data_IF_747494893097
#
_entry.id   IF_747494893097
#
_cell.length_a   1.000
_cell.length_b   1.000
_cell.length_c   1.000
_cell.angle_alpha   90.00
_cell.angle_beta   90.00
_cell.angle_gamma   90.00
#
_symmetry.space_group_name_H-M   'P 1'
#
loop_
_entity.id
_entity.type
_entity.pdbx_description
1 polymer ?
#
# COMPACT_ATOMS: atom_id res chain seq x y z
N UNK A 1 -16.93 -34.22 14.91
CA UNK A 1 -16.68 -33.24 13.44
C UNK A 1 -15.46 -31.97 13.86
N UNK A 2 -14.22 -31.73 13.83
CA UNK A 2 -13.51 -30.84 14.00
C UNK A 2 -13.99 -29.78 12.96
N UNK A 3 -14.29 -28.35 13.68
CA UNK A 3 -14.92 -27.27 12.74
C UNK A 3 -12.90 -26.97 12.59
N UNK A 4 -12.69 -26.87 10.93
CA UNK A 4 -11.75 -26.32 10.50
C UNK A 4 -11.90 -24.86 10.19
N UNK A 5 -11.88 -24.22 11.43
CA UNK A 5 -11.18 -22.66 11.26
C UNK A 5 -10.81 -22.25 9.72
N UNK A 6 -11.33 -22.13 9.00
CA UNK A 6 -10.76 -21.68 7.58
C UNK A 6 -10.95 -19.99 7.86
N UNK A 7 -9.50 -19.59 8.55
CA UNK A 7 -9.44 -17.95 8.65
C UNK A 7 -9.69 -17.55 7.31
N UNK A 8 -10.84 -16.74 7.15
CA UNK A 8 -11.29 -15.89 5.63
C UNK A 8 -9.65 -15.34 4.88
N UNK A 9 -9.32 -16.02 3.80
CA UNK A 9 -8.44 -15.53 3.16
C UNK A 9 -8.27 -14.52 2.49
N UNK A 10 -9.02 -14.07 2.71
CA UNK A 10 -9.94 -12.23 1.90
C UNK A 10 -8.76 -11.24 2.99
N UNK A 11 -7.46 -11.17 2.01
CA UNK A 11 -6.95 -9.96 2.40
C UNK A 11 -7.26 -9.18 1.04
N UNK A 12 -8.18 -8.07 1.61
CA UNK A 12 -8.73 -6.98 0.88
C UNK A 12 -7.87 -6.23 0.34
N UNK A 13 -6.52 -7.05 -0.13
CA UNK A 13 -5.78 -6.18 -1.20
C UNK A 13 -5.96 -5.72 -2.21
N UNK A 14 -6.77 -4.85 -3.09
CA UNK A 14 -6.48 -4.79 -4.46
C UNK A 14 -5.54 -4.15 -5.20
N UNK A 15 -5.21 -4.67 -6.02
CA UNK A 15 -4.13 -4.49 -6.88
C UNK A 15 -4.53 -3.52 -7.96
N UNK A 16 -3.75 -2.26 -7.63
CA UNK A 16 -3.84 -0.97 -8.82
C UNK A 16 -2.94 -1.12 -9.53
N UNK A 17 -3.09 -1.01 -11.06
CA UNK A 17 -2.03 -0.11 -11.79
C UNK A 17 -2.44 1.64 -12.37
N UNK A 18 -1.11 2.15 -12.63
CA UNK A 18 -1.38 3.63 -12.66
C UNK A 18 -0.23 3.90 -13.70
N UNK A 19 -0.67 5.00 -14.46
CA UNK A 19 0.74 5.51 -15.10
C UNK A 19 1.54 6.26 -14.03
N UNK A 20 2.82 6.09 -14.18
CA UNK A 20 3.74 6.77 -13.44
C UNK A 20 5.06 7.61 -13.81
N UNK A 21 5.15 8.97 -14.11
CA UNK A 21 6.44 9.30 -14.87
C UNK A 21 7.57 8.83 -14.52
N UNK A 22 8.00 8.56 -15.32
CA UNK A 22 9.55 7.71 -15.37
C UNK A 22 11.05 8.20 -14.20
N UNK A 23 10.53 9.58 -14.40
CA UNK A 23 11.25 10.59 -13.36
C UNK A 23 10.99 10.21 -11.83
N UNK A 24 9.91 10.20 -11.58
CA UNK A 24 8.51 9.79 -10.19
C UNK A 24 9.51 8.37 -9.87
N UNK A 25 9.40 7.53 -10.96
CA UNK A 25 9.67 5.59 -10.59
C UNK A 25 11.14 5.69 -10.20
N UNK A 26 12.01 6.61 -10.91
CA UNK A 26 13.35 6.59 -10.45
C UNK A 26 13.68 6.74 -8.78
N UNK A 27 13.03 7.80 -8.59
CA UNK A 27 13.04 8.77 -7.12
C UNK A 27 12.43 7.37 -6.24
N UNK A 28 11.12 6.87 -6.53
CA UNK A 28 10.57 5.69 -5.52
C UNK A 28 11.56 4.62 -5.62
N UNK A 29 12.08 4.07 -6.94
CA UNK A 29 12.72 3.10 -7.00
C UNK A 29 14.78 3.44 -5.81
N UNK A 30 14.90 4.61 -6.01
CA UNK A 30 15.89 4.96 -5.22
C UNK A 30 15.96 5.22 -3.64
N UNK A 31 14.25 5.79 -3.27
CA UNK A 31 13.79 5.33 -1.45
C UNK A 31 14.06 4.13 -1.12
N UNK A 32 13.66 2.95 -1.64
CA UNK A 32 13.59 1.78 -1.54
C UNK A 32 14.85 1.28 -1.52
N UNK A 33 16.15 1.44 -2.62
CA UNK A 33 17.09 0.94 -2.22
C UNK A 33 18.22 1.86 -1.22
N UNK A 34 17.64 2.91 -0.89
CA UNK A 34 18.06 3.56 0.53
C UNK A 34 17.85 3.21 1.77
N UNK A 35 17.01 2.22 1.54
CA UNK A 35 16.23 1.46 2.91
C UNK A 35 15.41 2.58 3.49
N UNK A 36 14.70 3.74 2.98
CA UNK A 36 13.68 4.59 3.39
C UNK A 36 11.87 3.90 3.55
N UNK A 37 11.78 3.02 2.50
CA UNK A 37 10.56 1.92 2.33
C UNK A 37 11.24 0.75 2.31
N UNK A 38 10.35 -0.33 2.91
CA UNK A 38 10.38 -1.80 2.52
C UNK A 38 10.09 -1.98 0.73
N UNK A 39 9.31 -1.32 0.81
CA UNK A 39 8.65 -1.48 -0.82
C UNK A 39 8.08 0.15 -1.84
N UNK A 40 8.21 -0.15 -3.08
CA UNK A 40 7.47 0.99 -3.87
C UNK A 40 5.31 0.65 -3.23
N UNK A 41 4.86 -0.02 -2.78
CA UNK A 41 3.46 -0.16 -2.39
C UNK A 41 3.76 0.74 -1.21
N UNK A 42 4.70 0.36 0.16
CA UNK A 42 4.56 1.12 1.42
C UNK A 42 4.94 2.39 1.01
N UNK A 43 5.68 2.78 0.25
CA UNK A 43 6.17 4.26 0.07
C UNK A 43 4.85 4.84 -0.55
N UNK A 44 3.95 4.03 -1.44
CA UNK A 44 2.62 4.82 -1.98
C UNK A 44 1.33 4.59 -0.99
N UNK A 45 1.70 3.53 -0.22
CA UNK A 45 0.09 3.81 0.91
C UNK A 45 0.49 5.06 2.08
N UNK A 46 1.74 5.11 2.29
CA UNK A 46 1.76 6.35 3.22
C UNK A 46 1.75 7.75 2.46
N UNK A 47 2.69 7.97 1.27
CA UNK A 47 2.16 8.77 0.84
C UNK A 47 0.69 9.33 0.33
N UNK A 48 -0.01 8.25 0.24
CA UNK A 48 -1.71 8.56 -0.05
C UNK A 48 -2.29 9.26 1.02
N UNK A 49 -1.96 7.98 1.97
CA UNK A 49 -2.66 7.96 3.30
C UNK A 49 -2.25 9.57 4.12
N UNK A 50 -1.24 10.49 4.03
CA UNK A 50 -0.68 11.31 4.40
C UNK A 50 -1.29 12.44 3.80
N UNK A 51 -1.76 12.19 2.64
CA UNK A 51 -2.69 13.19 1.83
C UNK A 51 -4.13 13.38 1.75
N UNK A 52 -4.17 12.45 1.52
CA UNK A 52 -5.87 11.89 2.53
C UNK A 52 -6.42 11.97 3.48
N UNK A 53 -5.60 12.02 4.69
CA UNK A 53 -6.31 12.59 5.35
C UNK A 53 -6.61 12.09 6.15
N UNK A 54 -6.70 9.95 5.96
CA UNK A 54 -7.27 8.85 5.79
C UNK A 54 -7.36 8.79 7.62
N UNK A 55 -8.65 9.10 8.03
CA UNK A 55 -9.31 9.20 9.20
C UNK A 55 -9.84 7.86 9.36
N UNK A 56 -9.32 7.08 10.11
CA UNK A 56 -10.33 5.52 9.86
C UNK A 56 -11.57 5.43 10.74
N UNK A 57 -11.74 7.03 11.39
CA UNK A 57 -13.38 7.18 11.54
C UNK A 57 -13.97 7.70 10.92
N UNK A 58 -13.79 8.24 9.97
CA UNK A 58 -14.71 9.69 9.02
C UNK A 58 -15.63 8.23 8.22
N UNK A 59 -16.36 7.57 8.93
CA UNK A 59 -17.54 7.14 8.06
C UNK A 59 -18.24 8.35 8.36
N UNK A 60 -18.80 9.17 7.59
CA UNK A 60 -20.14 10.14 7.65
C UNK A 60 -21.10 10.19 6.02
#
# INVERSE_FOLDING_TARGET
>A
MKKNYNPPTSSKTELVTFRCPKKLKELMDQAVKDGKYQTITALTVEAVKDKLQFDPDSDA
#
